data_IF_313302725091
#
_entry.id   IF_313302725091
#
_cell.length_a   1.000
_cell.length_b   1.000
_cell.length_c   1.000
_cell.angle_alpha   90.00
_cell.angle_beta   90.00
_cell.angle_gamma   90.00
#
_symmetry.space_group_name_H-M   'P 1'
#
loop_
_entity.id
_entity.type
_entity.pdbx_description
1 polymer ?
#
# COMPACT_ATOMS: atom_id res chain seq x y z
N UNK A 1 14.77 -39.36 58.19
CA UNK A 1 14.75 -39.44 56.42
C UNK A 1 14.24 -38.71 55.59
N UNK A 2 15.64 -38.03 55.28
CA UNK A 2 15.07 -36.14 54.54
C UNK A 2 14.37 -36.77 53.34
N UNK A 3 13.13 -35.83 52.87
CA UNK A 3 12.22 -35.19 52.00
C UNK A 3 12.03 -33.75 51.98
N UNK A 4 12.81 -32.69 51.72
CA UNK A 4 11.96 -31.75 51.66
C UNK A 4 11.12 -31.33 50.52
N UNK A 5 10.44 -31.26 50.59
CA UNK A 5 9.18 -30.21 49.65
C UNK A 5 9.19 -29.23 50.38
N UNK A 6 9.40 -28.04 50.25
CA UNK A 6 9.38 -26.65 50.38
C UNK A 6 8.15 -26.33 49.44
N UNK A 7 7.29 -25.86 50.15
CA UNK A 7 6.08 -24.67 49.83
C UNK A 7 5.80 -24.48 48.51
N UNK A 8 4.76 -24.50 47.97
CA UNK A 8 3.93 -23.57 46.97
C UNK A 8 4.26 -22.09 46.83
N UNK A 9 4.56 -21.31 45.53
CA UNK A 9 4.59 -20.00 45.79
C UNK A 9 3.63 -19.91 44.54
N UNK A 10 2.51 -19.23 45.23
CA UNK A 10 1.09 -19.03 44.45
C UNK A 10 1.58 -17.57 43.83
N UNK A 11 1.76 -17.49 42.77
CA UNK A 11 1.43 -16.40 41.55
C UNK A 11 0.23 -16.65 41.04
N UNK A 12 -0.73 -16.00 40.91
CA UNK A 12 -2.17 -15.85 40.67
C UNK A 12 -1.92 -16.28 38.80
N UNK A 13 -1.90 -17.14 38.15
CA UNK A 13 -1.73 -17.15 36.91
C UNK A 13 -3.31 -17.15 36.81
N UNK A 14 -4.27 -16.21 36.68
CA UNK A 14 -5.72 -16.71 36.49
C UNK A 14 -5.97 -16.46 35.21
N UNK A 15 -6.28 -17.50 34.70
CA UNK A 15 -6.86 -17.71 33.55
C UNK A 15 -7.63 -17.28 32.94
N UNK A 16 -7.46 -15.37 32.50
CA UNK A 16 -8.20 -14.98 31.61
C UNK A 16 -8.73 -16.47 30.17
N UNK A 17 -9.73 -17.03 30.29
CA UNK A 17 -10.51 -17.09 29.08
C UNK A 17 -11.31 -16.05 28.40
N UNK A 18 -10.21 -15.50 27.87
CA UNK A 18 -10.17 -14.77 26.44
C UNK A 18 -11.38 -15.86 25.43
N UNK A 19 -12.69 -15.51 25.82
CA UNK A 19 -13.58 -15.98 25.32
C UNK A 19 -13.54 -14.93 23.74
N UNK A 20 -13.01 -15.30 22.75
CA UNK A 20 -12.65 -15.02 21.54
C UNK A 20 -13.99 -15.08 20.67
N UNK A 21 -14.67 -14.15 21.11
CA UNK A 21 -16.15 -13.46 20.17
C UNK A 21 -15.73 -12.93 18.96
N UNK A 22 -15.82 -13.18 18.08
CA UNK A 22 -15.13 -12.77 16.46
C UNK A 22 -15.31 -11.21 16.36
N UNK A 23 -15.22 -10.29 17.27
CA UNK A 23 -15.66 -8.85 17.20
C UNK A 23 -14.05 -8.45 17.54
N UNK A 24 -13.13 -8.40 16.51
CA UNK A 24 -12.21 -7.46 16.26
C UNK A 24 -11.56 -6.60 16.86
N UNK A 25 -10.46 -6.35 17.39
CA UNK A 25 -9.61 -5.43 18.37
C UNK A 25 -9.86 -4.19 17.93
N UNK A 26 -10.70 -3.48 18.51
CA UNK A 26 -10.93 -2.09 18.17
C UNK A 26 -10.13 -1.20 18.97
N UNK A 27 -9.24 -0.61 19.04
CA UNK A 27 -8.64 0.62 19.59
C UNK A 27 -10.04 1.42 20.36
N UNK A 28 -10.02 1.72 21.32
CA UNK A 28 -11.26 3.14 21.95
C UNK A 28 -10.93 3.93 20.89
N UNK A 29 -11.58 4.33 19.95
CA UNK A 29 -11.52 5.71 19.12
C UNK A 29 -11.71 6.98 19.87
N UNK A 30 -10.27 7.26 20.08
CA UNK A 30 -10.37 8.78 20.81
C UNK A 30 -11.59 9.80 19.43
N UNK A 31 -12.99 10.45 19.95
CA UNK A 31 -12.83 11.12 19.08
C UNK A 31 -12.18 12.48 18.93
N UNK A 32 -12.23 13.08 17.67
CA UNK A 32 -11.44 13.88 17.61
C UNK A 32 -11.67 15.07 17.58
N UNK A 33 -11.47 15.93 17.78
CA UNK A 33 -12.22 17.34 17.63
C UNK A 33 -12.14 17.72 16.41
N UNK A 34 -13.80 18.95 16.25
CA UNK A 34 -13.47 19.86 14.82
C UNK A 34 -12.28 20.17 14.35
N UNK A 35 -11.11 21.03 15.46
CA UNK A 35 -10.37 21.76 15.32
C UNK A 35 -9.28 20.23 14.29
N UNK A 36 -8.79 19.95 15.35
CA UNK A 36 -7.72 18.65 15.01
C UNK A 36 -8.11 17.69 13.81
N UNK A 37 -9.68 18.06 13.59
CA UNK A 37 -10.24 17.38 11.96
C UNK A 37 -9.44 18.53 11.03
N UNK A 38 -9.83 19.69 11.33
CA UNK A 38 -9.62 20.75 10.21
C UNK A 38 -8.20 21.21 9.86
N UNK A 39 -7.48 20.96 10.93
CA UNK A 39 -5.97 20.63 10.95
C UNK A 39 -5.26 19.17 9.82
N UNK A 40 -5.55 18.38 10.37
CA UNK A 40 -5.31 17.17 9.71
C UNK A 40 -5.65 17.13 8.16
N UNK A 41 -6.76 17.68 8.28
CA UNK A 41 -7.81 17.91 6.16
C UNK A 41 -6.27 19.05 5.82
N UNK A 42 -5.80 20.61 6.81
CA UNK A 42 -5.66 21.41 5.82
C UNK A 42 -3.80 21.20 5.67
N UNK A 43 -3.46 19.93 6.33
CA UNK A 43 -1.79 19.42 6.28
C UNK A 43 -2.25 18.54 5.17
N UNK A 44 -3.04 17.57 5.11
CA UNK A 44 -3.47 16.73 3.85
C UNK A 44 -3.32 17.61 2.42
N UNK A 45 -4.30 18.92 2.58
CA UNK A 45 -4.72 19.47 1.15
C UNK A 45 -2.94 20.46 0.53
N UNK A 46 -2.35 20.31 1.39
CA UNK A 46 -1.20 20.72 1.23
C UNK A 46 0.44 19.90 1.01
N UNK A 47 0.44 19.01 1.68
CA UNK A 47 1.40 17.99 1.31
C UNK A 47 1.05 17.00 0.35
N UNK A 48 -0.09 16.55 -0.05
CA UNK A 48 -0.21 16.25 -1.17
C UNK A 48 -0.09 16.79 -2.34
N UNK A 49 -0.46 17.97 -2.58
CA UNK A 49 0.45 18.83 -4.11
C UNK A 49 1.70 19.02 -4.00
N UNK A 50 2.48 19.20 -2.69
CA UNK A 50 3.98 19.29 -3.17
C UNK A 50 4.39 18.20 -2.72
N UNK A 51 4.29 17.31 -2.54
CA UNK A 51 4.49 15.85 -2.81
C UNK A 51 4.33 15.16 -4.04
N UNK A 52 3.22 15.59 -4.48
CA UNK A 52 3.40 15.11 -6.33
C UNK A 52 4.33 15.82 -6.78
N UNK A 53 4.14 17.32 -6.69
CA UNK A 53 5.89 17.95 -7.26
C UNK A 53 6.88 17.33 -7.24
N UNK A 54 6.99 17.02 -5.97
CA UNK A 54 8.62 16.53 -5.96
C UNK A 54 8.72 15.06 -6.53
N UNK A 55 7.86 13.92 -6.38
CA UNK A 55 7.88 12.43 -7.10
C UNK A 55 7.45 12.49 -8.16
N UNK A 56 6.26 13.80 -9.03
CA UNK A 56 5.98 13.43 -10.07
C UNK A 56 7.06 13.88 -11.07
N UNK A 57 8.05 15.34 -10.64
CA UNK A 57 8.83 15.75 -11.42
C UNK A 57 10.04 14.86 -11.21
N UNK A 58 9.93 13.90 -12.58
CA UNK A 58 11.45 12.57 -12.63
C UNK A 58 12.71 13.33 -12.57
N UNK A 59 13.71 13.17 -12.22
CA UNK A 59 15.10 13.57 -12.67
C UNK A 59 15.56 11.81 -13.64
N UNK A 60 15.39 12.41 -14.41
CA UNK A 60 16.03 10.74 -15.78
C UNK A 60 17.25 10.07 -14.74
N UNK A 61 18.26 10.83 -14.33
CA UNK A 61 19.18 10.09 -13.73
C UNK A 61 19.30 9.10 -12.36
N UNK A 62 17.96 9.58 -11.74
CA UNK A 62 17.89 8.87 -10.83
C UNK A 62 16.59 8.00 -10.72
N UNK A 63 15.72 7.85 -12.44
CA UNK A 63 14.64 7.25 -11.96
C UNK A 63 14.91 5.89 -13.55
N UNK A 64 15.17 4.74 -12.06
CA UNK A 64 15.95 3.43 -12.93
C UNK A 64 14.96 2.84 -13.92
N UNK A 65 13.71 2.89 -13.53
CA UNK A 65 12.96 2.26 -14.59
C UNK A 65 12.49 3.37 -15.77
N UNK A 66 13.24 4.54 -16.11
CA UNK A 66 13.32 5.87 -16.89
C UNK A 66 12.42 4.97 -18.30
N UNK A 67 13.59 4.38 -19.12
CA UNK A 67 13.42 4.05 -20.31
C UNK A 67 12.20 2.81 -20.72
N UNK A 68 11.83 2.33 -19.74
CA UNK A 68 10.40 1.34 -19.57
C UNK A 68 9.16 2.01 -19.81
N UNK A 69 8.72 3.21 -19.45
CA UNK A 69 7.86 3.79 -19.50
C UNK A 69 7.47 5.23 -20.34
N UNK A 70 8.37 5.68 -21.30
CA UNK A 70 8.60 5.71 -22.94
C UNK A 70 7.66 4.97 -23.67
N UNK A 71 8.94 3.56 -23.75
CA UNK A 71 8.19 2.88 -24.58
C UNK A 71 7.00 1.97 -24.13
N UNK A 72 5.73 2.42 -23.07
CA UNK A 72 4.62 2.01 -22.54
C UNK A 72 3.91 3.25 -23.41
N UNK A 73 4.17 4.48 -22.76
CA UNK A 73 3.61 5.42 -23.20
C UNK A 73 3.59 5.19 -25.17
N UNK A 74 4.55 5.55 -25.91
CA UNK A 74 4.69 5.33 -26.78
C UNK A 74 3.62 4.20 -27.71
N UNK A 75 3.60 2.99 -27.14
CA UNK A 75 3.14 1.37 -27.79
C UNK A 75 1.32 2.23 -27.13
N UNK A 76 1.06 2.94 -25.81
CA UNK A 76 -0.19 3.26 -25.76
C UNK A 76 -0.96 4.01 -26.89
N UNK A 77 0.21 5.09 -27.29
CA UNK A 77 -0.79 5.89 -28.78
C UNK A 77 -0.56 5.38 -29.89
N UNK A 78 0.44 4.07 -29.99
CA UNK A 78 0.23 3.41 -31.71
C UNK A 78 -0.86 2.23 -31.30
N UNK A 79 -1.13 2.09 -30.11
CA UNK A 79 -1.84 0.51 -30.31
C UNK A 79 -3.13 0.65 -29.58
N UNK A 80 -4.16 -0.26 -30.96
CA UNK A 80 -6.01 0.25 -30.02
C UNK A 80 -6.37 -0.72 -29.11
N UNK A 81 -7.00 -0.26 -28.32
CA UNK A 81 -7.15 -0.77 -26.98
C UNK A 81 -7.13 -2.58 -26.88
N UNK A 82 -7.63 -3.08 -27.96
CA UNK A 82 -7.78 -4.74 -27.63
C UNK A 82 -6.53 -5.25 -28.49
N UNK A 83 -4.84 -4.35 -28.58
CA UNK A 83 -3.94 -4.75 -29.25
C UNK A 83 -3.19 -4.50 -27.84
N UNK A 84 -3.71 -3.56 -26.93
CA UNK A 84 -3.05 -3.87 -25.46
C UNK A 84 -3.28 -4.62 -24.67
N UNK A 85 -4.52 -5.64 -24.40
CA UNK A 85 -4.75 -6.56 -23.61
C UNK A 85 -4.22 -7.93 -24.43
N UNK A 86 -3.71 -7.80 -26.15
CA UNK A 86 -3.10 -8.99 -26.14
C UNK A 86 -1.83 -9.09 -26.08
N UNK A 87 -1.12 -7.98 -25.62
CA UNK A 87 0.25 -8.26 -25.80
C UNK A 87 1.03 -9.05 -24.82
N UNK A 88 -0.05 -8.40 -23.16
CA UNK A 88 0.15 -8.74 -21.64
C UNK A 88 1.16 -8.12 -20.67
N UNK A 89 1.73 -7.28 -21.22
CA UNK A 89 2.19 -6.17 -20.53
C UNK A 89 1.68 -5.50 -19.79
N UNK A 90 1.66 -5.35 -18.29
CA UNK A 90 0.96 -4.48 -17.66
C UNK A 90 -0.62 -3.81 -18.21
N UNK A 91 -1.39 -4.26 -18.69
CA UNK A 91 -1.89 -3.87 -19.36
C UNK A 91 -3.27 -2.62 -19.02
N UNK A 92 -3.17 -2.70 -18.23
CA UNK A 92 -4.05 -1.98 -17.59
C UNK A 92 -3.93 -0.78 -17.01
N UNK A 93 -2.17 -0.55 -16.78
CA UNK A 93 -1.36 0.67 -16.80
C UNK A 93 -0.99 1.43 -17.99
N UNK A 94 -1.31 0.47 -19.04
CA UNK A 94 -0.97 1.23 -20.67
C UNK A 94 -2.24 1.61 -20.73
N UNK A 95 -3.48 1.26 -20.53
CA UNK A 95 -4.81 1.61 -20.98
C UNK A 95 -4.64 2.87 -20.14
N UNK A 96 -4.64 3.34 -18.79
CA UNK A 96 -4.59 4.43 -17.93
C UNK A 96 -3.46 5.74 -18.64
N UNK A 97 -2.64 5.07 -20.12
CA UNK A 97 -1.71 6.49 -20.17
C UNK A 97 -2.51 6.78 -21.60
N UNK A 98 -3.48 6.25 -22.41
CA UNK A 98 -3.81 6.31 -23.45
C UNK A 98 -4.55 7.95 -23.17
N UNK A 99 -5.88 8.26 -22.35
CA UNK A 99 -6.09 9.77 -22.20
C UNK A 99 -4.81 10.45 -22.54
N UNK A 100 -3.85 10.60 -21.76
CA UNK A 100 -2.88 11.10 -21.49
C UNK A 100 -2.23 11.58 -22.99
N UNK A 101 -2.39 10.27 -24.18
CA UNK A 101 -1.59 10.21 -25.61
C UNK A 101 -2.12 11.77 -26.40
N UNK A 102 -3.14 12.19 -26.37
CA UNK A 102 -3.82 13.31 -26.66
C UNK A 102 -3.28 14.74 -26.87
N UNK A 103 -2.50 14.27 -25.39
CA UNK A 103 -1.81 15.98 -24.71
C UNK A 103 0.05 16.26 -25.32
N UNK A 104 0.29 17.66 -25.61
CA UNK A 104 1.71 17.88 -26.30
C UNK A 104 2.52 17.00 -24.75
N UNK A 105 2.14 17.75 -24.04
CA UNK A 105 3.01 16.66 -22.67
C UNK A 105 2.74 15.66 -21.77
N UNK A 106 1.98 14.92 -22.93
CA UNK A 106 0.91 13.56 -21.96
C UNK A 106 1.77 12.71 -21.30
N UNK A 107 2.83 12.40 -21.63
CA UNK A 107 3.69 11.82 -20.97
C UNK A 107 3.93 12.15 -19.20
N UNK A 108 4.86 13.48 -19.34
CA UNK A 108 5.07 14.23 -18.08
C UNK A 108 3.57 14.60 -16.78
N UNK A 109 2.51 14.92 -17.73
CA UNK A 109 1.00 14.59 -17.08
C UNK A 109 0.87 13.26 -16.59
N UNK A 110 0.58 12.08 -17.13
CA UNK A 110 0.64 10.92 -16.84
C UNK A 110 1.20 10.62 -15.44
N UNK A 111 2.55 10.94 -15.76
CA UNK A 111 3.78 10.98 -14.12
C UNK A 111 3.43 11.68 -13.12
N UNK A 112 2.62 13.10 -13.16
CA UNK A 112 2.31 13.88 -12.24
C UNK A 112 0.70 13.23 -11.72
N UNK A 113 -0.33 13.04 -12.41
CA UNK A 113 -1.54 12.21 -12.08
C UNK A 113 -1.54 11.25 -11.47
N UNK A 114 -0.33 10.08 -11.76
CA UNK A 114 -0.48 8.90 -11.12
C UNK A 114 0.31 9.12 -9.86
N UNK A 115 1.19 9.86 -9.48
CA UNK A 115 1.70 10.53 -8.38
C UNK A 115 0.83 10.77 -7.56
N UNK A 116 0.18 11.70 -7.58
CA UNK A 116 -0.76 12.32 -7.22
C UNK A 116 -2.31 11.23 -6.29
N UNK A 117 -2.83 10.29 -7.14
CA UNK A 117 -3.42 9.35 -7.07
C UNK A 117 -2.80 8.21 -6.17
N UNK A 118 -1.60 8.13 -6.45
CA UNK A 118 -0.69 6.97 -5.74
C UNK A 118 -0.79 7.66 -4.32
N UNK A 119 0.11 9.18 -3.85
CA UNK A 119 -0.21 9.42 -2.34
C UNK A 119 -1.33 9.32 -1.92
N UNK A 120 -2.30 10.23 -2.34
CA UNK A 120 -3.98 10.28 -1.71
C UNK A 120 -4.13 8.75 -1.03
N UNK A 121 -3.95 7.98 -2.24
CA UNK A 121 -4.46 6.28 -1.98
C UNK A 121 -3.55 6.14 -0.60
N UNK A 122 -2.69 6.06 -0.77
CA UNK A 122 -1.68 5.54 0.49
C UNK A 122 -1.70 6.27 1.77
N UNK A 123 -1.73 7.82 1.74
CA UNK A 123 -2.54 8.70 3.00
C UNK A 123 -3.20 8.46 3.46
N UNK A 124 -4.38 8.05 2.37
CA UNK A 124 -5.79 7.83 2.78
C UNK A 124 -5.76 6.40 3.90
N UNK A 125 -5.12 5.20 2.84
CA UNK A 125 -5.01 4.21 3.75
C UNK A 125 -4.16 4.24 5.02
N UNK A 126 -2.61 5.05 4.93
CA UNK A 126 -2.26 5.03 6.07
C UNK A 126 -3.18 5.87 7.45
N UNK A 127 -3.84 7.15 7.55
CA UNK A 127 -4.95 7.67 8.17
C UNK A 127 -5.53 7.00 8.97
N UNK A 128 -6.33 5.89 7.96
CA UNK A 128 -7.52 4.39 8.74
C UNK A 128 -6.76 3.92 9.69
N UNK A 129 -4.92 3.43 9.50
CA UNK A 129 -4.46 2.30 9.51
C UNK A 129 -4.06 2.78 11.07
N UNK A 130 -3.74 4.01 11.32
CA UNK A 130 -3.31 5.09 12.50
C UNK A 130 -4.01 6.04 12.62
N UNK A 131 -4.67 6.31 14.06
CA UNK A 131 -5.09 7.29 14.74
C UNK A 131 -4.09 8.53 14.96
N UNK A 132 -2.83 8.16 15.09
CA UNK A 132 -1.58 8.52 15.54
C UNK A 132 -1.03 9.77 13.97
N UNK A 133 -0.93 11.24 14.14
CA UNK A 133 -0.95 11.34 12.80
C UNK A 133 0.68 11.95 12.61
N UNK A 134 2.02 11.92 13.61
CA UNK A 134 3.26 11.38 13.86
C UNK A 134 3.68 10.24 13.25
N UNK A 135 2.60 9.36 13.40
CA UNK A 135 3.22 8.16 13.08
C UNK A 135 2.94 7.81 11.47
N UNK A 136 1.73 8.60 10.63
CA UNK A 136 1.74 9.15 9.28
C UNK A 136 2.83 10.33 8.99
N UNK A 137 2.98 10.96 9.59
CA UNK A 137 4.25 11.87 8.91
C UNK A 137 5.66 11.03 9.14
N UNK A 138 5.56 10.32 9.98
CA UNK A 138 7.31 9.85 9.94
C UNK A 138 7.33 8.48 9.30
N UNK A 139 6.32 7.86 9.40
CA UNK A 139 6.39 6.33 7.78
C UNK A 139 6.25 7.42 6.53
N UNK A 140 5.53 7.99 6.52
CA UNK A 140 5.22 9.14 4.58
C UNK A 140 6.59 10.03 4.69
N UNK A 141 7.13 10.27 5.68
CA UNK A 141 8.84 10.62 5.29
C UNK A 141 9.28 10.29 5.29
N UNK A 142 9.46 9.33 5.86
CA UNK A 142 10.49 7.97 5.25
C UNK A 142 10.85 7.45 4.12
N UNK A 143 12.45 7.53 3.58
CA UNK A 143 12.35 6.94 2.32
C UNK A 143 12.43 6.33 1.58
N UNK A 144 11.83 5.32 1.72
CA UNK A 144 11.17 4.10 1.50
C UNK A 144 9.91 4.09 0.35
N UNK A 145 9.12 5.26 1.27
CA UNK A 145 7.29 5.81 0.54
C UNK A 145 7.74 6.53 -0.30
N UNK A 146 8.21 7.57 -0.24
CA UNK A 146 8.32 8.50 -1.35
C UNK A 146 9.37 8.51 -2.56
N UNK A 147 10.74 7.36 -2.23
CA UNK A 147 11.55 7.05 -3.60
C UNK A 147 10.75 5.89 -4.40
N UNK A 148 10.14 5.04 -3.38
CA UNK A 148 9.23 4.04 -4.17
C UNK A 148 8.35 4.37 -5.23
N UNK A 149 7.54 5.68 -5.09
CA UNK A 149 6.91 6.51 -5.71
C UNK A 149 8.05 7.05 -6.96
N UNK A 150 8.80 7.47 -6.75
CA UNK A 150 10.13 7.89 -7.37
C UNK A 150 10.34 7.30 -8.65
N UNK A 151 10.59 5.86 -8.54
CA UNK A 151 12.05 4.59 -9.01
C UNK A 151 10.63 3.80 -9.18
N UNK A 152 9.62 3.21 -8.99
CA UNK A 152 8.40 2.55 -9.86
C UNK A 152 7.27 2.78 -9.47
N UNK A 153 6.50 3.67 -10.74
CA UNK A 153 5.37 3.81 -10.11
C UNK A 153 4.20 2.92 -10.33
N UNK A 154 4.67 2.04 -11.47
CA UNK A 154 3.48 1.01 -11.69
C UNK A 154 3.30 0.12 -10.38
N UNK A 155 4.60 -0.38 -9.47
CA UNK A 155 4.49 -1.24 -8.36
C UNK A 155 3.70 -0.70 -7.28
N UNK A 156 3.95 0.96 -7.04
CA UNK A 156 3.74 1.51 -6.37
C UNK A 156 2.00 2.21 -6.47
N UNK A 157 1.49 2.28 -7.37
CA UNK A 157 0.20 2.49 -7.80
C UNK A 157 -0.24 1.22 -7.19
N UNK A 158 -0.30 -0.09 -7.73
CA UNK A 158 -0.71 -1.21 -7.40
C UNK A 158 -0.79 -1.62 -5.76
N UNK A 159 0.54 -0.88 -4.97
CA UNK A 159 0.25 -1.12 -3.66
C UNK A 159 -0.34 -0.20 -3.16
N UNK A 160 -0.56 1.01 -3.75
CA UNK A 160 -1.74 2.16 -3.34
C UNK A 160 -2.81 1.59 -2.98
N UNK A 161 -3.49 1.02 -4.67
CA UNK A 161 -4.98 0.56 -4.83
C UNK A 161 -4.98 -0.54 -3.34
N UNK A 162 -4.00 -1.49 -3.46
CA UNK A 162 -4.31 -2.57 -2.54
C UNK A 162 -4.59 -2.20 -0.69
N UNK A 163 -3.39 -1.38 -0.83
CA UNK A 163 -3.84 -0.54 0.90
C UNK A 163 -5.14 0.19 1.04
N UNK A 164 -5.16 0.60 0.23
CA UNK A 164 -6.42 1.43 0.00
C UNK A 164 -7.32 0.64 -0.10
N UNK A 165 -7.75 -0.68 -0.81
CA UNK A 165 -8.88 -1.40 -0.39
C UNK A 165 -8.92 -2.35 0.88
N UNK A 166 -7.90 -2.25 1.35
CA UNK A 166 -7.75 -3.15 2.72
C UNK A 166 -7.90 -2.40 4.00
N UNK A 167 -7.58 -0.98 3.83
CA UNK A 167 -7.37 -0.08 5.39
C UNK A 167 -8.77 0.99 5.12
N UNK A 168 -9.47 1.47 4.06
CA UNK A 168 -10.32 2.67 3.56
C UNK A 168 -11.46 1.93 3.17
N UNK A 169 -11.71 0.88 2.45
CA UNK A 169 -12.64 0.21 1.57
C UNK A 169 -13.61 -0.85 2.28
N UNK A 170 -14.87 -0.31 3.21
CA UNK A 170 -15.32 -0.93 3.38
C UNK A 170 -16.14 -1.76 2.31
N UNK A 171 -16.56 -1.95 1.72
CA UNK A 171 -17.83 -2.76 1.03
C UNK A 171 -16.56 -3.90 0.09
N UNK A 172 -16.70 -5.01 -0.04
CA UNK A 172 -15.93 -6.40 -0.14
C UNK A 172 -15.89 -6.52 -2.05
N UNK A 173 -17.36 -5.78 -2.30
CA UNK A 173 -16.92 -5.97 -3.93
C UNK A 173 -15.95 -4.88 -4.21
N UNK A 174 -16.07 -3.92 -3.88
CA UNK A 174 -15.10 -3.05 -4.12
C UNK A 174 -13.61 -3.13 -4.18
N UNK A 175 -13.44 -3.53 -2.68
CA UNK A 175 -12.25 -4.12 -2.35
C UNK A 175 -11.25 -5.04 -3.46
N UNK A 176 -12.41 -6.17 -3.88
CA UNK A 176 -12.20 -7.06 -4.74
C UNK A 176 -11.77 -6.96 -6.36
N UNK A 177 -12.61 -5.70 -6.73
CA UNK A 177 -11.94 -4.90 -7.53
C UNK A 177 -11.18 -4.49 -8.08
N UNK A 178 -10.57 -3.70 -6.61
CA UNK A 178 -9.27 -2.68 -6.55
C UNK A 178 -8.33 -3.92 -6.77
N UNK A 179 -8.01 -4.75 -6.00
CA UNK A 179 -6.99 -6.07 -6.33
C UNK A 179 -6.86 -6.52 -7.38
N UNK A 180 -8.20 -6.77 -8.32
CA UNK A 180 -7.69 -7.24 -9.74
C UNK A 180 -7.46 -6.19 -10.30
N UNK A 181 -7.62 -5.09 -10.10
CA UNK A 181 -6.91 -3.97 -10.74
C UNK A 181 -5.65 -3.80 -10.60
N UNK A 182 -5.31 -3.93 -9.38
CA UNK A 182 -3.83 -3.95 -8.65
C UNK A 182 -2.84 -4.95 -9.44
N UNK A 183 -3.64 -5.97 -9.70
CA UNK A 183 -3.05 -7.29 -10.55
C UNK A 183 -2.62 -6.92 -12.40
N UNK A 184 -3.74 -6.20 -12.92
CA UNK A 184 -3.55 -5.48 -14.10
C UNK A 184 -2.62 -4.75 -13.97
N UNK A 185 -2.29 -4.04 -13.31
CA UNK A 185 -1.81 -2.95 -13.29
C UNK A 185 -0.19 -3.33 -12.90
N UNK A 186 -0.12 -4.52 -12.33
CA UNK A 186 1.59 -5.22 -12.17
C UNK A 186 1.19 -6.63 -11.47
N UNK A 187 1.43 -7.10 -12.40
CA UNK A 187 1.28 -8.78 -11.96
C UNK A 187 2.06 -9.52 -10.55
N UNK A 188 2.75 -8.90 -10.01
CA UNK A 188 3.73 -9.06 -8.24
C UNK A 188 2.82 -8.19 -7.27
N UNK A 189 2.17 -7.91 -7.85
CA UNK A 189 1.30 -7.42 -6.71
C UNK A 189 0.06 -8.48 -6.22
N UNK A 190 0.11 -9.77 -6.81
CA UNK A 190 -0.69 -11.15 -6.88
C UNK A 190 -0.24 -11.40 -5.43
N UNK A 191 1.03 -11.70 -5.40
CA UNK A 191 1.70 -12.13 -4.26
C UNK A 191 1.14 -11.47 -3.06
N UNK A 192 0.88 -10.03 -2.51
CA UNK A 192 0.58 -9.17 -1.81
C UNK A 192 -0.65 -9.42 -1.71
N UNK A 193 -1.43 -9.69 -2.64
CA UNK A 193 -3.34 -10.29 -2.51
C UNK A 193 -3.35 -11.61 -1.79
N UNK A 194 -2.39 -12.64 -2.58
CA UNK A 194 -2.45 -13.61 -2.03
C UNK A 194 -2.09 -14.00 -0.51
N UNK A 195 -1.34 -13.01 0.18
CA UNK A 195 -0.77 -13.31 1.09
C UNK A 195 -1.97 -12.43 2.03
N UNK A 196 -2.37 -11.69 1.74
CA UNK A 196 -3.37 -10.92 2.16
C UNK A 196 -5.11 -11.85 2.90
N UNK A 197 -4.73 -12.72 1.82
CA UNK A 197 -6.30 -13.83 1.70
C UNK A 197 -5.61 -15.05 2.74
N UNK A 198 -4.10 -15.65 2.70
CA UNK A 198 -3.76 -16.30 3.72
C UNK A 198 -3.89 -15.97 5.20
N UNK A 199 -3.27 -14.98 5.04
CA UNK A 199 -3.97 -13.78 6.83
C UNK A 199 -4.82 -13.87 7.27
N UNK A 200 -6.00 -13.81 6.44
CA UNK A 200 -7.17 -14.01 6.40
C UNK A 200 -7.83 -15.13 6.71
N UNK A 201 -8.09 -16.20 6.19
CA UNK A 201 -8.12 -17.63 6.85
C UNK A 201 -7.31 -18.17 7.70
N UNK A 202 -5.96 -18.27 7.65
CA UNK A 202 -5.28 -18.73 8.34
C UNK A 202 -5.23 -17.88 10.19
N UNK A 203 -5.68 -16.72 10.34
CA UNK A 203 -5.62 -15.74 11.54
C UNK A 203 -3.95 -15.38 12.15
N UNK A 204 -3.99 -14.69 12.81
CA UNK A 204 -2.73 -14.24 13.10
C UNK A 204 -1.44 -15.03 13.80
N UNK A 205 -2.42 -15.98 14.47
CA UNK A 205 -0.84 -17.09 15.36
C UNK A 205 -0.61 -18.02 14.28
N UNK A 206 -1.15 -18.66 13.41
CA UNK A 206 -0.58 -19.54 11.96
C UNK A 206 0.03 -18.52 10.75
N UNK A 207 -0.07 -17.35 10.41
CA UNK A 207 0.12 -16.57 9.82
C UNK A 207 2.31 -15.80 10.38
N UNK A 208 2.22 -15.78 11.42
CA UNK A 208 3.27 -15.05 12.06
C UNK A 208 4.15 -16.25 11.85
N UNK A 209 3.66 -17.63 12.82
CA UNK A 209 4.52 -18.72 12.49
C UNK A 209 5.36 -19.03 11.32
N UNK A 210 4.38 -19.10 10.24
CA UNK A 210 4.58 -19.19 8.78
C UNK A 210 5.71 -18.19 7.75
N UNK A 211 5.44 -16.91 8.56
CA UNK A 211 5.97 -16.01 7.82
C UNK A 211 7.38 -15.48 8.79
N UNK A 212 7.47 -15.88 9.87
CA UNK A 212 8.39 -15.45 10.73
C UNK A 212 10.16 -16.31 10.09
N UNK A 213 9.80 -17.17 9.08
CA UNK A 213 11.24 -17.85 8.28
C UNK A 213 11.48 -17.48 7.26
N UNK A 214 10.68 -16.65 6.10
CA UNK A 214 10.97 -15.52 5.14
C UNK A 214 10.75 -14.27 5.39
N UNK A 215 10.30 -13.70 6.31
CA UNK A 215 10.26 -12.15 6.79
C UNK A 215 11.52 -11.58 6.88
N UNK A 216 12.91 -12.14 7.10
CA UNK A 216 14.20 -11.41 6.80
C UNK A 216 13.90 -11.56 5.14
N UNK A 217 13.24 -11.99 4.39
CA UNK A 217 13.55 -11.87 2.78
C UNK A 217 13.12 -10.98 2.28
N UNK A 218 11.37 -10.77 2.44
CA UNK A 218 10.81 -9.32 1.92
C UNK A 218 11.41 -7.59 1.90
N UNK A 219 12.23 -7.89 2.71
CA UNK A 219 12.99 -6.74 3.10
C UNK A 219 14.21 -6.73 2.65
N UNK A 220 14.73 -7.47 2.23
CA UNK A 220 16.30 -8.41 1.44
C UNK A 220 16.06 -8.51 -0.42
N UNK A 221 14.42 -8.99 -0.58
CA UNK A 221 14.61 -9.53 -2.22
C UNK A 221 14.42 -8.53 -3.00
N UNK A 222 14.31 -6.89 -2.43
CA UNK A 222 14.74 -5.94 -3.16
C UNK A 222 15.94 -5.14 -3.41
N UNK A 223 17.04 -5.88 -4.01
CA UNK A 223 18.31 -6.04 -4.15
C UNK A 223 18.69 -7.23 -5.43
N UNK A 224 18.18 -6.81 -6.21
CA UNK A 224 18.69 -7.28 -7.64
C UNK A 224 18.08 -6.93 -8.37
#
# INVERSE_FOLDING_TARGET
MWKIYSQPMLLGCEMFEINIKEDGFTMPKREMTSKEMLVKYAIFMLLVPLLTYLVGDKNIYQWNDYYTYPNYYNFSSETPLSGVFKQGMDPLFIVLMKPFTFLDDGFSTFTIVCAYFTLLMKLSALRNSTENFFVLLVLYSSYILCLHDYVQIRISLALALIAFGIYTVNSRNIRYCLFLFAIFIHLTSVFVVLTYFVYKILGVRKFIFSHCFPSCSLVCYQWV
#
